data_IF_634473184235
#
_entry.id   IF_634473184235
#
_cell.length_a   1.000
_cell.length_b   1.000
_cell.length_c   1.000
_cell.angle_alpha   90.00
_cell.angle_beta   90.00
_cell.angle_gamma   90.00
#
_symmetry.space_group_name_H-M   'P 1'
#
loop_
_entity.id
_entity.type
_entity.pdbx_description
1 polymer ?
#
# COMPACT_ATOMS: atom_id res chain seq x y z
N UNK A 1 16.59 10.17 32.92
CA UNK A 1 18.25 9.85 33.41
C UNK A 1 18.15 10.69 32.65
N UNK A 2 19.98 11.16 32.78
CA UNK A 2 20.38 12.33 32.31
C UNK A 2 21.47 11.21 31.13
N UNK A 3 21.41 11.36 30.00
CA UNK A 3 22.61 10.81 29.54
C UNK A 3 23.71 11.57 28.30
N UNK A 4 24.64 10.89 28.50
CA UNK A 4 25.52 11.84 27.40
C UNK A 4 25.57 11.07 25.89
N UNK A 5 25.50 11.67 24.62
CA UNK A 5 25.39 11.52 23.08
C UNK A 5 26.22 12.45 22.56
N UNK A 6 27.56 11.90 22.01
CA UNK A 6 28.16 12.86 21.48
C UNK A 6 28.38 14.80 22.06
N UNK A 7 28.49 14.45 23.98
CA UNK A 7 28.82 16.43 24.15
C UNK A 7 27.78 16.56 24.42
N UNK A 8 26.65 16.30 23.87
CA UNK A 8 25.01 16.81 24.47
C UNK A 8 24.65 16.35 25.53
N UNK A 9 24.28 17.19 26.64
CA UNK A 9 23.30 16.04 27.56
C UNK A 9 21.92 15.98 26.91
N UNK A 10 21.44 14.80 26.82
CA UNK A 10 19.67 14.63 26.38
C UNK A 10 18.85 14.19 27.05
N UNK A 11 18.40 15.23 27.63
CA UNK A 11 17.04 14.77 28.52
C UNK A 11 15.82 14.39 27.88
N UNK A 12 15.62 12.80 28.47
CA UNK A 12 14.47 11.70 27.88
C UNK A 12 13.74 12.71 27.93
N UNK A 13 12.25 12.62 26.80
CA UNK A 13 11.03 13.26 26.99
C UNK A 13 9.80 12.65 26.57
N UNK A 14 8.53 12.60 27.00
CA UNK A 14 7.51 12.02 26.58
C UNK A 14 6.59 12.71 25.13
N UNK A 15 6.41 11.64 23.96
CA UNK A 15 6.29 11.94 23.00
C UNK A 15 4.83 12.28 23.14
N UNK A 16 4.57 13.41 22.45
CA UNK A 16 2.73 14.32 22.58
C UNK A 16 2.17 13.22 21.97
N UNK A 17 2.50 12.32 21.13
CA UNK A 17 1.26 11.13 20.80
C UNK A 17 0.65 10.47 21.27
N UNK A 18 2.16 9.41 22.00
CA UNK A 18 1.67 8.32 22.49
C UNK A 18 2.15 8.56 23.97
N UNK A 19 2.49 9.39 24.49
CA UNK A 19 3.27 9.44 25.96
C UNK A 19 3.97 8.37 26.19
N UNK A 20 5.06 7.91 25.33
CA UNK A 20 6.20 6.78 25.66
C UNK A 20 7.43 7.88 25.75
N UNK A 21 7.94 7.55 27.00
CA UNK A 21 9.40 8.10 27.29
C UNK A 21 10.52 8.07 25.97
N UNK A 22 11.05 8.73 25.37
CA UNK A 22 12.08 8.70 24.50
C UNK A 22 13.14 9.67 24.44
N UNK A 23 14.22 9.01 23.80
CA UNK A 23 15.41 9.94 23.76
C UNK A 23 15.37 10.83 22.51
N UNK A 24 15.35 12.27 22.58
CA UNK A 24 15.53 12.89 20.77
C UNK A 24 16.94 12.63 20.54
N UNK A 25 16.46 12.71 19.04
CA UNK A 25 17.78 12.28 18.50
C UNK A 25 18.46 13.75 18.84
N UNK A 26 20.13 12.86 18.23
CA UNK A 26 21.09 14.20 18.61
C UNK A 26 20.97 15.62 17.73
N UNK A 27 20.77 15.72 16.07
CA UNK A 27 20.51 16.25 15.65
C UNK A 27 19.32 17.56 16.07
N UNK A 28 18.20 16.95 16.82
CA UNK A 28 17.03 18.29 16.99
C UNK A 28 16.35 17.74 18.89
N UNK A 29 17.89 17.70 19.77
CA UNK A 29 17.57 17.32 20.92
C UNK A 29 16.51 18.02 21.50
N UNK A 30 16.56 19.71 21.08
CA UNK A 30 15.22 20.67 22.06
C UNK A 30 13.69 20.47 21.28
N UNK A 31 14.04 20.47 19.83
CA UNK A 31 12.96 20.70 19.14
C UNK A 31 12.19 19.11 19.26
N UNK A 32 12.50 17.69 18.95
CA UNK A 32 11.98 16.82 18.84
C UNK A 32 10.59 16.88 20.17
N UNK A 33 9.44 16.91 19.19
CA UNK A 33 8.28 16.50 20.65
C UNK A 33 7.45 15.30 20.46
N UNK A 34 7.93 14.39 19.42
CA UNK A 34 7.07 12.88 18.80
C UNK A 34 8.45 11.51 19.27
N UNK A 35 7.88 10.77 19.31
CA UNK A 35 9.57 9.27 19.69
C UNK A 35 9.22 8.74 18.05
N UNK A 36 10.21 8.39 17.76
CA UNK A 36 10.46 7.35 16.56
C UNK A 36 10.01 5.92 16.26
N UNK A 37 9.62 5.64 17.35
CA UNK A 37 8.67 4.18 17.25
C UNK A 37 7.53 3.81 16.19
N UNK A 38 7.92 2.88 16.00
CA UNK A 38 7.36 2.51 14.53
C UNK A 38 5.89 2.81 14.59
N UNK A 39 5.43 1.81 15.65
CA UNK A 39 3.69 2.08 15.82
C UNK A 39 3.37 3.18 16.20
N UNK A 40 3.53 4.13 16.70
CA UNK A 40 3.64 5.40 16.67
C UNK A 40 3.80 6.32 15.26
N UNK A 41 4.99 6.01 14.77
CA UNK A 41 4.95 6.41 13.29
C UNK A 41 3.87 6.64 12.26
N UNK A 42 3.29 5.06 12.46
CA UNK A 42 2.35 4.46 11.30
C UNK A 42 0.85 4.89 12.17
N UNK A 43 0.41 4.97 13.16
CA UNK A 43 -0.27 6.06 13.49
C UNK A 43 -0.68 7.53 13.43
N UNK A 44 0.39 8.07 13.13
CA UNK A 44 0.40 9.93 13.06
C UNK A 44 0.47 9.79 11.60
N UNK A 45 0.95 8.89 10.95
CA UNK A 45 0.95 8.73 9.52
C UNK A 45 -0.75 8.52 8.80
N UNK A 46 -0.92 7.61 9.45
CA UNK A 46 -3.15 7.36 9.37
C UNK A 46 -3.73 8.83 9.82
N UNK A 47 -3.12 9.39 10.68
CA UNK A 47 -3.97 10.49 11.38
C UNK A 47 -3.77 11.77 10.32
N UNK A 48 -2.36 12.10 9.72
CA UNK A 48 -2.42 13.04 9.13
C UNK A 48 -2.98 12.90 7.38
N UNK A 49 -3.21 11.28 7.27
CA UNK A 49 -3.61 10.77 5.98
C UNK A 49 -5.07 11.30 5.85
N UNK A 50 -5.74 10.89 7.32
CA UNK A 50 -7.05 10.76 7.64
C UNK A 50 -7.47 13.02 7.52
N UNK A 51 -6.77 13.55 8.38
CA UNK A 51 -6.72 14.89 8.00
C UNK A 51 -6.15 15.67 6.33
N UNK A 52 -5.22 15.37 6.29
CA UNK A 52 -5.41 16.00 4.79
C UNK A 52 -6.37 15.31 3.81
N UNK A 53 -7.15 14.49 3.71
CA UNK A 53 -8.01 13.57 3.00
C UNK A 53 -9.12 14.58 3.04
N UNK A 54 -9.14 15.03 4.10
CA UNK A 54 -10.47 15.83 5.03
C UNK A 54 -10.36 16.89 4.42
N UNK A 55 -9.00 17.70 4.92
CA UNK A 55 -8.81 18.99 4.11
C UNK A 55 -8.64 19.01 2.13
N UNK A 56 -8.27 18.17 1.63
CA UNK A 56 -8.30 17.84 -0.04
C UNK A 56 -9.70 16.83 -0.45
N UNK A 57 -10.92 16.96 -0.32
CA UNK A 57 -12.08 16.26 -0.61
C UNK A 57 -11.99 16.73 -2.04
N UNK A 58 -11.19 17.10 -3.30
CA UNK A 58 -11.13 17.48 -4.76
C UNK A 58 -9.92 16.61 -5.25
N UNK A 59 -8.79 16.35 -4.12
CA UNK A 59 -7.63 15.70 -4.87
C UNK A 59 -7.94 14.79 -5.51
N UNK A 60 -8.70 13.46 -5.21
CA UNK A 60 -8.78 12.70 -6.29
C UNK A 60 -9.73 12.52 -6.83
N UNK A 61 -10.78 13.47 -7.50
CA UNK A 61 -11.51 14.20 -8.60
C UNK A 61 -10.98 14.38 -9.62
N UNK A 62 -9.94 13.50 -10.31
CA UNK A 62 -9.35 14.05 -11.57
C UNK A 62 -10.18 12.53 -12.49
N UNK A 63 -10.54 11.48 -11.73
CA UNK A 63 -11.08 10.91 -12.48
C UNK A 63 -12.67 11.07 -12.51
N UNK A 64 -13.60 11.68 -11.62
CA UNK A 64 -14.82 12.66 -12.01
C UNK A 64 -14.89 13.25 -12.41
N UNK A 65 -14.05 13.91 -12.53
CA UNK A 65 -13.70 15.29 -13.54
C UNK A 65 -13.50 15.08 -14.76
N UNK A 66 -12.75 14.22 -15.31
CA UNK A 66 -12.28 13.33 -16.81
C UNK A 66 -13.33 12.46 -16.61
N UNK A 67 -14.55 12.64 -17.57
CA UNK A 67 -15.49 12.13 -17.89
C UNK A 67 -15.68 11.05 -18.55
N UNK A 68 -16.37 10.43 -19.39
CA UNK A 68 -15.90 9.19 -19.90
C UNK A 68 -15.48 9.31 -21.19
N UNK A 69 -15.60 10.48 -21.82
CA UNK A 69 -15.27 11.13 -23.01
C UNK A 69 -13.46 11.39 -22.62
N UNK A 70 -12.95 11.61 -21.94
CA UNK A 70 -11.72 11.71 -21.54
C UNK A 70 -11.25 10.49 -21.59
N UNK A 71 -12.14 9.54 -20.75
CA UNK A 71 -11.15 7.96 -20.11
C UNK A 71 -10.91 7.44 -22.10
N UNK A 72 -12.63 7.52 -22.63
CA UNK A 72 -12.14 7.15 -23.92
C UNK A 72 -10.98 7.32 -24.70
N UNK A 73 -10.78 8.69 -25.20
CA UNK A 73 -9.79 9.53 -25.39
C UNK A 73 -8.33 9.02 -25.06
N UNK A 74 -8.20 9.08 -24.06
CA UNK A 74 -6.69 7.91 -23.15
C UNK A 74 -6.80 7.14 -23.73
N UNK A 75 -7.52 5.70 -23.64
CA UNK A 75 -7.59 4.44 -24.10
C UNK A 75 -7.11 4.27 -25.54
N UNK A 76 -7.58 5.27 -26.65
CA UNK A 76 -7.49 5.42 -27.69
C UNK A 76 -5.91 6.02 -28.52
N UNK A 77 -5.42 7.00 -27.48
CA UNK A 77 -4.13 7.32 -27.55
C UNK A 77 -3.44 6.05 -26.68
N UNK A 78 -3.77 5.68 -25.86
CA UNK A 78 -2.76 4.72 -25.12
C UNK A 78 -2.84 3.23 -26.21
N UNK A 79 -3.79 2.76 -26.72
CA UNK A 79 -3.75 2.36 -27.89
C UNK A 79 -3.03 2.21 -29.10
N UNK A 80 -2.79 3.66 -29.42
CA UNK A 80 -2.07 3.86 -30.45
C UNK A 80 -0.46 3.97 -30.44
N UNK A 81 -0.52 4.92 -29.22
CA UNK A 81 1.16 4.31 -28.92
C UNK A 81 1.96 2.99 -28.84
N UNK A 82 0.96 2.01 -28.02
CA UNK A 82 0.77 0.88 -28.64
C UNK A 82 1.50 -0.10 -29.56
N UNK A 83 0.67 0.58 -30.75
CA UNK A 83 0.57 0.09 -32.02
C UNK A 83 1.76 0.98 -32.63
N UNK A 84 2.13 1.63 -32.48
CA UNK A 84 3.42 2.73 -32.95
C UNK A 84 4.92 2.50 -32.05
N UNK A 85 4.96 1.95 -31.19
CA UNK A 85 6.10 1.04 -30.37
C UNK A 85 6.09 0.28 -29.93
N UNK A 86 5.77 -1.20 -30.97
CA UNK A 86 5.91 -2.44 -30.49
C UNK A 86 7.17 -2.83 -29.74
N UNK A 87 8.56 -2.22 -30.09
CA UNK A 87 9.33 -2.56 -29.47
C UNK A 87 9.97 -1.89 -28.13
N UNK A 88 9.21 -1.10 -27.73
CA UNK A 88 9.58 -1.09 -26.44
C UNK A 88 9.16 -2.50 -25.40
N UNK A 89 7.85 -2.31 -25.26
CA UNK A 89 7.41 -3.12 -24.76
C UNK A 89 7.60 -5.42 -25.31
N UNK A 90 8.76 -5.26 -26.07
CA UNK A 90 9.32 -6.46 -26.93
C UNK A 90 10.62 -6.80 -25.84
N UNK A 91 11.24 -5.59 -25.94
CA UNK A 91 12.25 -4.95 -24.82
C UNK A 91 12.25 -5.34 -23.42
N UNK A 92 10.87 -4.27 -23.40
CA UNK A 92 10.71 -4.58 -21.73
C UNK A 92 10.12 -6.09 -21.19
N UNK A 93 9.29 -6.98 -22.17
CA UNK A 93 9.29 -7.99 -21.97
C UNK A 93 9.99 -9.10 -21.80
N UNK A 94 11.40 -9.18 -22.60
CA UNK A 94 12.33 -9.94 -22.88
C UNK A 94 13.08 -9.36 -21.90
N UNK A 95 13.29 -8.09 -21.30
CA UNK A 95 14.30 -7.94 -20.02
C UNK A 95 13.61 -8.56 -18.63
N UNK A 96 12.08 -8.48 -18.84
CA UNK A 96 11.50 -8.88 -17.59
C UNK A 96 11.29 -9.91 -17.32
N UNK A 97 11.39 -11.02 -18.34
CA UNK A 97 10.67 -12.30 -18.26
C UNK A 97 10.83 -13.31 -17.20
N UNK A 98 12.01 -13.34 -16.74
CA UNK A 98 12.48 -14.70 -15.73
C UNK A 98 11.03 -13.79 -14.57
N UNK A 99 11.53 -12.61 -14.03
CA UNK A 99 10.79 -11.84 -12.78
C UNK A 99 9.04 -12.04 -13.29
N UNK A 100 8.73 -11.84 -14.53
CA UNK A 100 7.41 -12.07 -14.64
C UNK A 100 7.32 -13.88 -14.31
N UNK A 101 8.04 -14.63 -14.74
CA UNK A 101 7.74 -15.68 -14.90
C UNK A 101 7.25 -16.41 -13.30
N UNK A 102 8.24 -15.97 -12.74
CA UNK A 102 8.41 -16.27 -11.08
C UNK A 102 6.89 -15.29 -10.34
N UNK A 103 6.99 -14.21 -10.56
CA UNK A 103 5.32 -13.18 -9.99
C UNK A 103 4.59 -14.38 -10.63
N UNK A 104 4.27 -14.74 -12.01
CA UNK A 104 3.17 -15.72 -12.28
C UNK A 104 2.75 -16.65 -11.33
N UNK A 105 4.19 -17.87 -11.20
CA UNK A 105 3.65 -19.18 -10.62
C UNK A 105 3.50 -18.60 -9.11
N UNK A 106 4.28 -17.50 -8.67
CA UNK A 106 3.21 -17.38 -7.30
C UNK A 106 2.31 -16.92 -6.50
N UNK A 107 2.06 -15.85 -7.66
CA UNK A 107 0.14 -15.61 -7.92
C UNK A 107 -0.47 -17.03 -8.15
N UNK A 108 -0.39 -18.11 -9.06
CA UNK A 108 -1.16 -19.17 -9.74
C UNK A 108 -0.98 -19.85 -8.34
N UNK A 109 0.31 -19.84 -7.39
CA UNK A 109 0.24 -20.86 -6.08
C UNK A 109 -1.40 -20.25 -5.38
N UNK A 110 -0.51 -18.78 -4.94
CA UNK A 110 -2.00 -17.86 -4.06
C UNK A 110 -3.07 -18.52 -4.59
N UNK A 111 -3.50 -18.53 -5.88
CA UNK A 111 -4.45 -18.57 -6.27
C UNK A 111 -5.32 -19.96 -5.84
N UNK A 112 -4.90 -20.81 -6.30
CA UNK A 112 -5.06 -22.35 -6.40
C UNK A 112 -5.58 -22.45 -4.39
N UNK A 113 -4.63 -21.82 -3.94
CA UNK A 113 -4.70 -22.02 -2.41
C UNK A 113 -6.18 -21.73 -2.27
N UNK A 114 -6.29 -20.52 -2.42
CA UNK A 114 -7.44 -19.69 -2.11
C UNK A 114 -8.68 -20.13 -2.45
N UNK A 115 -8.80 -21.07 -3.78
CA UNK A 115 -9.88 -22.01 -4.45
C UNK A 115 -10.19 -22.87 -3.75
N UNK A 116 -9.17 -23.52 -3.08
CA UNK A 116 -9.15 -24.40 -2.58
C UNK A 116 -9.80 -24.91 -1.32
N UNK A 117 -9.26 -23.68 -0.20
CA UNK A 117 -10.23 -22.83 0.76
C UNK A 117 -11.37 -22.28 0.79
N UNK A 118 -11.74 -21.73 -0.48
CA UNK A 118 -13.35 -21.64 -0.86
C UNK A 118 -13.86 -22.86 -0.76
N UNK A 119 -13.47 -23.62 -1.48
CA UNK A 119 -13.90 -25.30 -1.95
C UNK A 119 -14.37 -25.62 -1.02
N UNK A 120 -13.19 -25.94 0.86
CA UNK A 120 -13.42 -26.42 1.40
C UNK A 120 -14.43 -26.03 2.46
N UNK A 121 -14.68 -24.55 2.43
CA UNK A 121 -15.32 -23.61 2.90
C UNK A 121 -16.92 -24.20 2.48
N UNK A 122 -17.07 -24.56 1.06
CA UNK A 122 -18.59 -24.86 0.85
C UNK A 122 -19.27 -26.07 1.00
N UNK A 123 -19.94 -25.67 2.12
CA UNK A 123 -20.96 -27.34 2.63
C UNK A 123 -21.40 -27.96 1.29
N UNK A 124 -21.00 -29.45 1.57
CA UNK A 124 -21.43 -30.21 0.90
C UNK A 124 -22.97 -30.40 0.59
N UNK A 125 -23.40 -30.07 -0.67
CA UNK A 125 -24.59 -29.74 -0.73
C UNK A 125 -25.09 -31.32 -0.66
N UNK A 126 -26.59 -31.36 -0.08
CA UNK A 126 -27.32 -32.60 -0.16
C UNK A 126 -27.35 -33.47 -0.94
N UNK A 127 -27.00 -34.53 -1.41
CA UNK A 127 -27.19 -35.11 -2.15
C UNK A 127 -28.72 -34.92 -2.86
N UNK A 128 -29.05 -34.95 -3.93
CA UNK A 128 -30.64 -34.53 -4.33
C UNK A 128 -31.91 -35.63 -4.39
N UNK A 129 -31.42 -37.10 -3.72
CA UNK A 129 -32.47 -37.93 -3.23
C UNK A 129 -33.04 -37.60 -2.14
N UNK A 130 -32.16 -36.86 -1.03
CA UNK A 130 -32.84 -36.23 0.11
C UNK A 130 -33.49 -34.78 -0.03
N UNK A 131 -33.98 -34.16 -1.19
CA UNK A 131 -34.26 -33.26 -1.50
C UNK A 131 -36.01 -33.34 -2.15
N UNK A 132 -36.06 -34.89 -2.37
CA UNK A 132 -37.40 -35.14 -2.96
C UNK A 132 -37.81 -36.17 -2.14
N UNK A 133 -38.12 -36.44 -0.60
CA UNK A 133 -38.78 -36.92 -0.09
C UNK A 133 -39.83 -36.00 1.00
#
# INVERSE_FOLDING_TARGET
MLYLVAGLIVMEKNCVICNKIFTPTKYRPQAQEVCSDPVCQHKRQLENMKRWRRNNPHYFRQDEIRGVYWRELYRRRIRRWRKEHPEYFKKYRDRYKAQHREYMREYMRRYRNVKKRMLQQAEPQPPISDILS
#
